data_IF_462940929303
#
_entry.id   IF_462940929303
#
_cell.length_a   1.000
_cell.length_b   1.000
_cell.length_c   1.000
_cell.angle_alpha   90.00
_cell.angle_beta   90.00
_cell.angle_gamma   90.00
#
_symmetry.space_group_name_H-M   'P 1'
#
loop_
_entity.id
_entity.type
_entity.pdbx_description
1 polymer ?
#
# COMPACT_ATOMS: atom_id res chain seq x y z
N UNK A 1 -4.82 12.09 6.79
CA UNK A 1 -5.83 12.54 6.24
C UNK A 1 -6.39 11.98 4.78
N UNK A 2 -7.23 11.76 4.64
CA UNK A 2 -7.84 11.47 3.12
C UNK A 2 -7.78 10.16 2.86
N UNK A 3 -6.71 9.68 2.32
CA UNK A 3 -6.28 8.34 1.79
C UNK A 3 -6.48 7.42 2.82
N UNK A 4 -5.50 7.84 4.14
CA UNK A 4 -5.74 6.42 4.79
C UNK A 4 -7.41 6.15 5.64
N UNK A 5 -8.30 7.44 4.91
CA UNK A 5 -9.81 6.80 5.25
C UNK A 5 -10.17 5.85 4.35
N UNK A 6 -10.02 6.49 2.97
CA UNK A 6 -10.16 5.67 1.98
C UNK A 6 -9.81 4.44 1.45
N UNK A 7 -8.58 4.12 2.61
CA UNK A 7 -8.19 2.51 2.33
C UNK A 7 -8.90 1.78 3.50
N UNK A 8 -9.15 2.09 4.75
CA UNK A 8 -9.88 2.20 6.01
C UNK A 8 -11.35 2.10 5.89
N UNK A 9 -12.19 2.51 5.03
CA UNK A 9 -13.68 2.14 4.96
C UNK A 9 -13.82 1.07 4.57
N UNK A 10 -13.07 0.76 2.67
CA UNK A 10 -13.29 -0.80 2.53
C UNK A 10 -13.18 -1.84 3.39
N UNK A 11 -11.88 -1.75 3.84
CA UNK A 11 -11.46 -2.70 5.01
C UNK A 11 -12.22 -2.77 6.30
N UNK A 12 -13.30 -2.02 6.68
CA UNK A 12 -14.39 -2.03 7.49
C UNK A 12 -15.58 -2.64 7.21
N UNK A 13 -15.74 -2.10 5.86
CA UNK A 13 -16.73 -2.87 4.81
C UNK A 13 -16.31 -4.15 4.79
N UNK A 14 -15.66 -4.49 4.70
CA UNK A 14 -15.03 -6.35 4.82
C UNK A 14 -15.42 -6.87 6.48
N UNK A 15 -14.92 -6.28 6.93
CA UNK A 15 -15.20 -6.73 8.03
C UNK A 15 -16.47 -6.87 9.09
N UNK A 16 -17.54 -5.87 8.47
CA UNK A 16 -18.59 -5.89 8.90
C UNK A 16 -19.97 -6.83 7.68
N UNK A 17 -18.88 -7.73 6.80
CA UNK A 17 -20.04 -8.15 5.29
C UNK A 17 -20.82 -9.11 6.05
N UNK A 18 -20.50 -9.56 7.22
CA UNK A 18 -21.46 -10.41 8.34
C UNK A 18 -23.02 -10.27 8.82
N UNK A 19 -22.79 -8.59 9.04
CA UNK A 19 -23.70 -8.18 9.07
C UNK A 19 -24.72 -7.06 8.54
N UNK A 20 -23.86 -6.78 7.10
CA UNK A 20 -23.95 -6.18 6.14
C UNK A 20 -25.39 -7.30 5.01
N UNK A 21 -24.64 -8.42 5.07
CA UNK A 21 -25.47 -9.84 4.70
C UNK A 21 -26.68 -10.64 4.82
N UNK A 22 -27.23 -9.90 6.50
CA UNK A 22 -28.36 -10.13 6.96
C UNK A 22 -29.34 -8.91 6.80
N UNK A 23 -28.88 -7.87 6.62
CA UNK A 23 -29.93 -6.76 6.24
C UNK A 23 -30.45 -7.73 4.56
N UNK A 24 -29.68 -7.83 3.79
CA UNK A 24 -30.19 -8.15 2.29
C UNK A 24 -31.01 -9.50 2.16
N UNK A 25 -32.17 -9.25 2.06
CA UNK A 25 -32.90 -10.12 1.59
C UNK A 25 -34.21 -10.00 0.87
N UNK A 26 -34.29 -10.79 0.14
CA UNK A 26 -34.50 -10.75 -1.04
C UNK A 26 -34.68 -11.37 -2.20
N UNK A 27 -35.92 -11.88 -3.68
CA UNK A 27 -35.23 -12.37 -4.93
C UNK A 27 -33.76 -11.60 -5.62
N UNK A 28 -33.53 -10.76 -5.16
CA UNK A 28 -32.45 -10.11 -6.14
C UNK A 28 -31.40 -9.91 -4.85
N UNK A 29 -30.94 -10.64 -3.68
CA UNK A 29 -29.86 -10.89 -2.75
C UNK A 29 -28.77 -11.06 -3.10
N UNK A 30 -28.83 -12.58 -4.25
CA UNK A 30 -27.63 -12.56 -4.52
C UNK A 30 -26.78 -11.54 -5.87
N UNK A 31 -27.51 -11.40 -6.31
CA UNK A 31 -27.23 -9.74 -7.40
C UNK A 31 -26.40 -8.68 -6.68
N UNK A 32 -27.25 -8.28 -5.53
CA UNK A 32 -26.92 -7.14 -4.22
C UNK A 32 -25.51 -7.63 -3.57
N UNK A 33 -25.31 -8.99 -2.83
CA UNK A 33 -24.13 -8.69 -2.27
C UNK A 33 -22.97 -9.12 -3.42
N UNK A 34 -23.17 -9.75 -4.51
CA UNK A 34 -22.42 -9.93 -5.67
C UNK A 34 -21.69 -8.24 -6.04
N UNK A 35 -22.84 -7.22 -6.00
CA UNK A 35 -22.14 -6.17 -6.47
C UNK A 35 -21.89 -5.22 -5.03
N UNK A 36 -22.02 -5.13 -4.38
CA UNK A 36 -21.46 -5.12 -3.10
C UNK A 36 -20.01 -5.61 -2.75
N UNK A 37 -19.55 -6.98 -2.63
CA UNK A 37 -18.03 -6.96 -2.73
C UNK A 37 -17.37 -6.91 -4.20
N UNK A 38 -18.07 -6.67 -4.89
CA UNK A 38 -16.80 -6.06 -6.22
C UNK A 38 -16.75 -4.43 -6.40
N UNK A 39 -17.86 -4.00 -6.03
CA UNK A 39 -17.61 -2.34 -5.48
C UNK A 39 -16.23 -2.38 -4.03
N UNK A 40 -16.54 -2.76 -3.33
CA UNK A 40 -15.84 -2.84 -2.15
C UNK A 40 -14.72 -3.10 -2.62
N UNK A 41 -14.21 -4.31 -3.32
CA UNK A 41 -12.73 -4.56 -4.58
C UNK A 41 -12.26 -4.07 -4.77
N UNK A 42 -13.01 -3.09 -6.06
CA UNK A 42 -12.17 -1.88 -7.09
C UNK A 42 -12.16 -0.87 -5.97
N UNK A 43 -12.66 -0.12 -4.55
CA UNK A 43 -12.25 0.73 -3.97
C UNK A 43 -10.95 0.16 -3.27
N UNK A 44 -10.73 -0.84 -2.60
CA UNK A 44 -9.31 -1.42 -1.79
C UNK A 44 -8.32 -1.27 -3.15
N UNK A 45 -8.41 -1.67 -4.27
CA UNK A 45 -7.72 -1.78 -5.60
C UNK A 45 -7.06 -0.26 -6.07
N UNK A 46 -7.81 0.48 -6.12
CA UNK A 46 -7.86 1.90 -6.13
C UNK A 46 -7.56 2.95 -4.90
N UNK A 47 -7.83 2.19 -3.48
CA UNK A 47 -7.31 2.77 -2.54
C UNK A 47 -5.38 2.32 -2.89
N UNK A 48 -4.96 0.68 -3.15
CA UNK A 48 -3.49 0.92 -3.03
C UNK A 48 -3.07 1.12 -4.28
N UNK A 49 -3.12 1.39 -5.90
CA UNK A 49 -2.80 2.10 -6.50
C UNK A 49 -2.59 3.65 -6.59
N UNK A 50 -3.51 4.15 -5.41
CA UNK A 50 -3.09 5.80 -4.81
C UNK A 50 -2.35 5.73 -3.70
N UNK A 51 -1.90 4.67 -3.11
CA UNK A 51 -0.44 4.75 -2.00
C UNK A 51 -0.01 4.31 -3.06
N UNK A 52 0.54 3.75 -3.88
CA UNK A 52 1.46 3.66 -4.46
C UNK A 52 1.72 4.81 -5.24
N UNK A 53 0.94 5.43 -6.17
CA UNK A 53 1.51 6.56 -6.97
C UNK A 53 1.65 7.81 -5.93
N UNK A 54 1.69 7.46 -4.75
CA UNK A 54 2.08 8.55 -3.88
C UNK A 54 3.38 8.02 -3.00
N UNK A 55 3.95 6.86 -3.51
CA UNK A 55 5.56 6.27 -3.09
C UNK A 55 5.14 6.21 -1.44
N UNK A 56 3.79 5.84 -0.94
CA UNK A 56 3.87 5.49 0.08
C UNK A 56 3.66 4.58 0.77
N UNK A 57 4.24 2.87 -0.07
CA UNK A 57 4.37 1.95 -0.59
C UNK A 57 5.77 1.30 -0.61
N UNK A 58 6.42 0.76 0.71
CA UNK A 58 7.88 0.44 0.37
C UNK A 58 8.02 -0.96 -0.96
N UNK A 59 7.69 -0.57 -1.83
CA UNK A 59 8.00 -1.15 -3.53
C UNK A 59 9.41 -0.66 -4.06
N UNK A 60 10.15 0.15 -3.73
CA UNK A 60 11.11 1.08 -4.37
C UNK A 60 12.53 0.09 -3.45
N UNK A 61 13.48 -0.34 -4.26
CA UNK A 61 14.80 -0.70 -3.42
C UNK A 61 15.33 0.53 -2.68
N UNK A 62 15.08 2.09 -3.21
CA UNK A 62 15.16 3.11 -2.36
C UNK A 62 14.96 3.20 -0.84
N UNK A 63 13.28 2.90 -0.85
CA UNK A 63 12.79 2.66 0.37
C UNK A 63 13.33 1.48 1.63
N UNK A 64 14.36 0.44 1.10
CA UNK A 64 15.02 -0.41 2.11
C UNK A 64 16.27 0.29 2.14
N UNK A 65 16.95 1.68 1.46
CA UNK A 65 18.43 1.65 1.67
C UNK A 65 18.76 2.18 3.08
N UNK A 66 17.81 2.92 3.84
CA UNK A 66 17.76 3.18 4.98
C UNK A 66 18.53 1.77 6.20
N UNK A 67 18.03 0.59 5.61
CA UNK A 67 18.77 -0.52 6.06
C UNK A 67 19.89 -1.66 5.85
N UNK A 68 20.79 -1.23 4.19
CA UNK A 68 21.60 -1.23 3.81
C UNK A 68 22.44 -0.81 4.14
N UNK A 69 23.84 -1.81 4.20
CA UNK A 69 24.90 -1.52 5.02
C UNK A 69 25.64 -0.65 4.06
N UNK A 70 26.68 0.21 4.59
CA UNK A 70 26.97 1.09 4.05
C UNK A 70 28.49 0.28 3.22
N UNK A 71 29.05 1.26 2.05
CA UNK A 71 29.95 0.01 0.99
C UNK A 71 31.19 0.34 1.59
N UNK A 72 32.16 -0.69 2.00
CA UNK A 72 33.17 -0.55 2.58
C UNK A 72 34.24 -0.12 1.77
N UNK A 73 35.23 0.43 1.88
CA UNK A 73 36.20 1.30 0.97
C UNK A 73 37.60 0.04 1.18
N UNK A 74 37.52 -0.53 -0.21
CA UNK A 74 38.72 -1.25 -0.39
C UNK A 74 40.15 -0.99 -0.80
N UNK A 75 39.77 0.37 -1.14
CA UNK A 75 41.52 0.36 -2.35
C UNK A 75 41.05 1.90 -1.31
N UNK A 76 42.95 2.20 -0.91
CA UNK A 76 43.45 3.59 -0.22
C UNK A 76 44.29 4.07 -1.60
N UNK A 77 44.43 5.45 -2.00
CA UNK A 77 45.40 6.33 -3.02
C UNK A 77 45.00 7.47 -1.39
N UNK A 78 46.80 7.28 -1.23
CA UNK A 78 47.21 8.75 -0.83
C UNK A 78 48.57 9.28 -1.49
N UNK A 79 48.25 10.84 -1.97
CA UNK A 79 49.17 11.64 -2.73
C UNK A 79 48.89 13.03 -1.73
N UNK A 80 50.23 13.56 -1.65
CA UNK A 80 50.24 14.83 -0.85
C UNK A 80 50.79 15.83 -1.73
N UNK A 81 51.08 17.08 -1.81
CA UNK A 81 52.04 17.78 -2.30
C UNK A 81 53.47 17.82 -1.79
N UNK A 82 54.65 17.34 -2.56
CA UNK A 82 55.87 17.64 -2.57
C UNK A 82 56.74 18.97 -2.15
N UNK A 83 56.68 19.02 -0.70
CA UNK A 83 57.13 19.96 -0.09
C UNK A 83 59.01 20.10 -0.57
N UNK A 84 58.87 20.64 -1.61
CA UNK A 84 60.15 21.55 -1.95
C UNK A 84 60.59 22.39 -1.46
#
# INVERSE_FOLDING_TARGET
MMVGMMAVRPIQAFLSLSQTFKMIQGEQAPLQKLAYISGNLVAVALAVYKCNSMGLLPTHASDWLAFADPPQRMEYVAGGIALL
#
